data_IF_339986176685
#
_entry.id   IF_339986176685
#
_cell.length_a   1.000
_cell.length_b   1.000
_cell.length_c   1.000
_cell.angle_alpha   90.00
_cell.angle_beta   90.00
_cell.angle_gamma   90.00
#
_symmetry.space_group_name_H-M   'P 1'
#
loop_
_entity.id
_entity.type
_entity.pdbx_description
1 polymer ?
#
# COMPACT_ATOMS: atom_id res chain seq x y z
N UNK A 1 14.93 3.88 9.47
CA UNK A 1 13.24 3.83 9.40
C UNK A 1 12.38 2.78 10.33
N UNK A 2 11.53 3.03 10.76
CA UNK A 2 10.68 2.28 11.46
C UNK A 2 9.42 2.17 11.22
N UNK A 3 8.47 0.80 10.95
CA UNK A 3 6.86 1.23 10.42
C UNK A 3 5.60 0.28 11.87
N UNK A 4 4.76 0.93 11.61
CA UNK A 4 3.70 0.08 12.22
C UNK A 4 3.43 -1.11 11.31
N UNK A 5 2.33 -1.87 11.77
CA UNK A 5 2.17 -3.04 11.10
C UNK A 5 1.60 -2.73 9.74
N UNK A 6 0.88 -1.81 9.80
CA UNK A 6 0.17 -1.25 8.09
C UNK A 6 1.06 -0.31 7.64
N UNK A 7 2.05 0.13 7.57
CA UNK A 7 3.19 1.06 7.07
C UNK A 7 3.78 2.51 7.45
N UNK A 8 2.23 2.39 8.73
CA UNK A 8 2.58 4.11 9.16
C UNK A 8 3.35 4.33 9.49
N UNK A 9 4.90 5.24 9.20
CA UNK A 9 5.84 6.00 9.62
C UNK A 9 6.22 6.04 10.92
N UNK A 10 7.18 5.37 12.12
CA UNK A 10 7.03 5.29 13.58
C UNK A 10 8.27 6.95 13.25
N UNK A 11 7.61 8.12 14.14
CA UNK A 11 8.93 8.87 14.79
C UNK A 11 9.19 8.49 15.82
N UNK A 12 10.46 7.68 15.50
CA UNK A 12 11.55 7.22 16.62
C UNK A 12 11.04 5.75 17.43
N UNK A 13 11.84 5.01 17.46
CA UNK A 13 11.49 3.74 18.59
C UNK A 13 11.81 4.50 19.93
N UNK A 14 11.83 3.46 20.64
CA UNK A 14 11.75 3.81 22.34
C UNK A 14 13.01 3.58 23.11
N UNK A 15 14.43 4.08 21.94
CA UNK A 15 15.54 3.91 22.71
C UNK A 15 16.30 5.41 22.40
N UNK A 16 15.81 6.10 21.22
CA UNK A 16 16.55 7.05 21.29
C UNK A 16 15.36 8.13 19.92
N UNK A 17 15.47 9.30 20.29
CA UNK A 17 14.95 10.04 19.48
C UNK A 17 16.05 10.13 18.10
N UNK A 18 16.46 9.21 16.98
CA UNK A 18 17.13 9.09 15.67
C UNK A 18 17.15 10.42 15.31
N UNK A 19 18.52 11.56 15.40
CA UNK A 19 18.30 12.78 15.14
C UNK A 19 18.27 12.35 13.10
N UNK A 20 18.46 11.50 12.68
CA UNK A 20 18.27 11.64 11.34
C UNK A 20 16.87 11.63 10.93
N UNK A 21 15.57 11.08 11.57
CA UNK A 21 14.41 10.69 11.28
C UNK A 21 14.00 12.10 10.28
N UNK A 22 13.95 13.33 10.37
CA UNK A 22 13.49 14.29 9.95
C UNK A 22 14.67 14.48 8.38
N UNK A 23 16.00 14.39 8.65
CA UNK A 23 16.48 13.45 7.39
C UNK A 23 16.28 12.35 6.19
N UNK A 24 15.69 11.65 6.59
CA UNK A 24 15.83 10.25 5.80
C UNK A 24 14.40 10.93 4.61
N UNK A 25 12.88 11.41 5.10
CA UNK A 25 12.70 11.99 4.03
C UNK A 25 13.13 12.64 3.00
N UNK A 26 14.27 13.27 3.22
CA UNK A 26 14.80 14.25 1.96
C UNK A 26 16.08 13.76 1.79
N UNK A 27 16.18 12.37 1.85
CA UNK A 27 17.14 11.59 1.55
C UNK A 27 16.93 10.86 0.26
N UNK A 28 15.30 10.51 0.51
CA UNK A 28 14.63 9.53 -0.01
C UNK A 28 13.18 9.18 0.52
N UNK A 29 12.06 9.36 -0.25
CA UNK A 29 10.80 9.36 -0.30
C UNK A 29 10.44 7.94 -0.17
N UNK A 30 11.15 7.13 -0.75
CA UNK A 30 10.80 5.47 -0.26
C UNK A 30 10.72 5.42 1.21
N UNK A 31 9.75 4.08 1.42
CA UNK A 31 10.03 3.76 2.42
C UNK A 31 9.32 1.91 2.52
N UNK A 32 7.79 2.27 3.43
CA UNK A 32 7.45 0.41 3.95
C UNK A 32 6.92 0.37 2.03
N UNK A 33 7.54 -1.05 2.12
CA UNK A 33 7.95 -2.55 1.21
C UNK A 33 8.26 -1.86 -0.12
N UNK A 34 8.95 -0.82 0.08
CA UNK A 34 10.19 0.25 -0.82
C UNK A 34 9.14 0.61 -1.76
N UNK A 35 8.23 1.47 -1.40
CA UNK A 35 7.30 2.07 -1.91
C UNK A 35 7.57 3.97 -1.93
N UNK A 36 7.25 4.68 -2.95
CA UNK A 36 7.26 6.26 -2.37
C UNK A 36 6.27 6.61 -1.56
N UNK A 37 6.30 7.24 -0.43
CA UNK A 37 5.76 7.96 0.36
C UNK A 37 5.05 9.19 0.39
N UNK A 38 4.39 9.69 0.23
CA UNK A 38 4.04 10.91 -0.20
C UNK A 38 3.40 11.65 0.95
N UNK A 39 4.66 12.16 1.90
CA UNK A 39 4.54 12.27 3.96
C UNK A 39 3.63 13.69 3.80
N UNK A 40 3.87 14.50 3.18
CA UNK A 40 2.46 15.58 2.88
C UNK A 40 1.16 14.88 3.40
N UNK A 41 0.73 14.10 2.69
CA UNK A 41 -0.44 13.70 2.74
C UNK A 41 -0.31 12.31 3.65
N UNK A 42 0.70 11.47 4.19
CA UNK A 42 0.56 10.60 5.09
C UNK A 42 0.69 9.32 4.17
N UNK A 43 0.23 9.35 2.93
CA UNK A 43 -0.22 8.35 2.09
C UNK A 43 1.34 7.30 1.07
N UNK A 44 1.13 6.33 0.88
CA UNK A 44 2.00 5.43 0.06
C UNK A 44 1.18 5.01 -1.61
N UNK A 45 2.32 5.66 -2.86
CA UNK A 45 1.98 5.18 -3.40
C UNK A 45 2.71 3.79 -3.90
N UNK A 46 1.63 3.05 -3.91
CA UNK A 46 2.03 1.73 -3.95
C UNK A 46 1.64 1.00 -5.92
N UNK A 47 2.36 1.96 -6.88
CA UNK A 47 2.12 2.09 -8.21
C UNK A 47 0.99 1.69 -9.01
N UNK A 48 -0.20 1.40 -8.25
CA UNK A 48 -1.14 1.16 -9.22
C UNK A 48 -2.21 1.82 -8.40
N UNK A 49 -2.40 1.76 -7.13
CA UNK A 49 -3.42 2.61 -6.10
C UNK A 49 -2.43 3.21 -5.01
N UNK A 50 -3.61 4.01 -4.51
CA UNK A 50 -2.85 4.91 -3.10
C UNK A 50 -3.16 4.33 -1.90
N UNK A 51 -2.54 4.29 -0.95
CA UNK A 51 -2.57 3.18 0.07
C UNK A 51 -2.28 4.41 1.19
N UNK A 52 -2.92 4.23 2.27
CA UNK A 52 -3.43 4.96 3.42
C UNK A 52 -2.82 3.74 4.70
N UNK A 53 -1.74 4.32 5.14
CA UNK A 53 -1.40 3.46 6.17
C UNK A 53 -2.11 3.66 7.72
N UNK A 54 -2.78 4.78 7.69
CA UNK A 54 -3.07 5.08 9.03
C UNK A 54 -4.65 4.05 8.99
N UNK A 55 -5.36 3.91 8.37
CA UNK A 55 -6.26 2.97 8.14
C UNK A 55 -6.61 1.08 8.04
N UNK A 56 -5.27 1.53 6.98
CA UNK A 56 -4.51 0.20 6.88
C UNK A 56 -5.46 -0.22 5.46
N UNK A 57 -6.04 0.70 3.97
CA UNK A 57 -7.00 0.75 3.37
C UNK A 57 -6.42 1.12 2.56
N UNK A 58 -6.64 0.88 0.79
CA UNK A 58 -6.85 1.56 -0.29
C UNK A 58 -7.45 2.85 -0.72
N UNK A 59 -7.39 3.34 -1.00
CA UNK A 59 -8.35 4.97 -1.53
C UNK A 59 -9.14 4.40 -2.76
N UNK A 60 -8.88 3.24 -3.66
CA UNK A 60 -9.52 3.03 -4.42
C UNK A 60 -9.73 1.53 -4.63
N UNK A 61 -10.87 1.11 -5.30
CA UNK A 61 -10.92 -0.33 -5.73
C UNK A 61 -9.69 -0.89 -5.85
N UNK A 62 -9.71 -2.47 -6.18
CA UNK A 62 -9.02 -3.03 -7.27
C UNK A 62 -9.43 -2.87 -8.93
N UNK A 63 -8.30 -2.64 -9.70
CA UNK A 63 -8.85 -2.53 -10.90
C UNK A 63 -9.22 -3.60 -11.69
N UNK A 64 -8.80 -4.52 -10.61
CA UNK A 64 -9.00 -6.21 -11.51
C UNK A 64 -10.47 -6.65 -11.33
N UNK A 65 -11.27 -6.15 -12.34
CA UNK A 65 -12.83 -6.71 -12.53
C UNK A 65 -12.80 -7.53 -13.69
N UNK A 66 -12.13 -8.97 -13.77
CA UNK A 66 -12.96 -9.94 -14.83
C UNK A 66 -13.98 -10.85 -13.07
N UNK A 67 -15.07 -11.13 -13.77
CA UNK A 67 -15.82 -12.44 -13.05
C UNK A 67 -14.83 -13.41 -14.14
N UNK A 68 -14.09 -14.70 -13.63
CA UNK A 68 -13.59 -15.97 -14.53
C UNK A 68 -14.83 -16.33 -14.81
N UNK A 69 -15.22 -16.16 -16.28
CA UNK A 69 -16.07 -16.72 -17.27
C UNK A 69 -16.16 -18.20 -16.83
N UNK A 70 -16.73 -19.11 -15.98
CA UNK A 70 -16.55 -20.36 -16.14
C UNK A 70 -16.96 -20.45 -17.56
N UNK A 71 -16.80 -20.78 -18.92
CA UNK A 71 -17.46 -21.62 -19.98
C UNK A 71 -18.15 -22.96 -19.25
N UNK A 72 -19.78 -21.93 -19.47
CA UNK A 72 -20.94 -22.96 -19.14
C UNK A 72 -20.70 -24.12 -20.62
N UNK A 73 -20.39 -25.14 -20.24
CA UNK A 73 -20.67 -26.21 -21.15
C UNK A 73 -22.09 -26.43 -21.10
N UNK A 74 -23.04 -25.61 -21.91
CA UNK A 74 -24.78 -25.99 -21.99
C UNK A 74 -24.65 -27.82 -22.79
N UNK A 75 -24.57 -28.41 -22.09
CA UNK A 75 -24.86 -30.32 -22.56
C UNK A 75 -26.60 -30.47 -22.45
N UNK A 76 -27.18 -29.56 -23.71
CA UNK A 76 -28.29 -29.65 -23.54
C UNK A 76 -29.19 -29.38 -25.25
N UNK A 77 -28.68 -30.01 -25.70
CA UNK A 77 -29.28 -30.44 -26.86
C UNK A 77 -29.05 -31.71 -27.33
N UNK A 78 -29.63 -32.92 -26.69
CA UNK A 78 -30.43 -33.93 -27.57
C UNK A 78 -31.46 -34.22 -26.86
N UNK A 79 -32.71 -33.89 -27.82
CA UNK A 79 -34.02 -34.45 -28.15
C UNK A 79 -33.59 -34.64 -29.56
#
# INVERSE_FOLDING_TARGET
>A
MSYAAFGERRKGDWRASDPLLPIIPTLTNRGFTGHEHIDEMGLIHMNGRVYDPQIGRFLSADPISKPLTTHRVTIDTVM
#
